data_IF_516575843519
#
_entry.id   IF_516575843519
#
_cell.length_a   1.000
_cell.length_b   1.000
_cell.length_c   1.000
_cell.angle_alpha   90.00
_cell.angle_beta   90.00
_cell.angle_gamma   90.00
#
_symmetry.space_group_name_H-M   'P 1'
#
loop_
_entity.id
_entity.type
_entity.pdbx_description
1 polymer ?
#
# COMPACT_ATOMS: atom_id res chain seq x y z
N UNK A 1 -4.76 -8.05 13.53
CA UNK A 1 -3.85 -9.29 13.79
C UNK A 1 -2.39 -8.56 13.82
N UNK A 2 -2.04 -9.03 14.93
CA UNK A 2 -0.59 -8.95 15.60
C UNK A 2 0.38 -9.96 15.04
N UNK A 3 1.13 -9.43 13.96
CA UNK A 3 2.03 -10.53 13.53
C UNK A 3 3.51 -10.10 14.48
N UNK A 4 4.95 -11.29 14.88
CA UNK A 4 5.60 -11.51 15.24
C UNK A 4 7.03 -12.27 14.24
N UNK A 5 7.65 -11.86 14.34
CA UNK A 5 8.92 -12.45 13.75
C UNK A 5 9.90 -12.84 14.33
N UNK A 6 10.53 -13.89 14.06
CA UNK A 6 11.19 -14.67 15.01
C UNK A 6 12.65 -14.46 14.37
N UNK A 7 13.57 -15.15 14.89
CA UNK A 7 14.90 -14.64 14.33
C UNK A 7 15.26 -15.88 13.12
N UNK A 8 14.09 -16.75 12.86
CA UNK A 8 14.44 -17.90 11.88
C UNK A 8 13.51 -17.09 10.80
N UNK A 9 13.06 -15.98 10.47
CA UNK A 9 12.18 -15.20 9.58
C UNK A 9 10.66 -16.02 9.69
N UNK A 10 10.49 -16.59 10.50
CA UNK A 10 9.17 -17.28 10.40
C UNK A 10 7.93 -16.36 10.92
N UNK A 11 6.87 -15.77 10.02
CA UNK A 11 6.01 -15.12 10.44
C UNK A 11 5.06 -15.46 11.17
N UNK A 12 4.33 -15.48 12.74
CA UNK A 12 3.75 -15.85 13.29
C UNK A 12 2.46 -14.82 13.60
N UNK A 13 1.60 -15.19 13.39
CA UNK A 13 0.22 -14.74 13.55
C UNK A 13 -0.50 -14.66 14.96
N UNK A 14 -0.75 -13.63 15.93
CA UNK A 14 -0.88 -13.12 16.72
C UNK A 14 -2.33 -13.02 16.91
N UNK A 15 -3.20 -14.45 16.90
CA UNK A 15 -4.39 -13.96 17.15
C UNK A 15 -4.86 -12.91 18.28
N UNK A 16 -5.99 -12.04 17.62
CA UNK A 16 -7.04 -11.31 18.60
C UNK A 16 -7.90 -12.21 18.92
N UNK A 17 -8.15 -12.09 20.17
CA UNK A 17 -9.42 -13.10 20.89
C UNK A 17 -10.56 -12.63 20.55
N UNK A 18 -11.10 -11.58 19.02
CA UNK A 18 -12.06 -11.48 18.69
C UNK A 18 -13.55 -12.03 18.77
N UNK A 19 -14.20 -12.14 19.40
CA UNK A 19 -15.09 -13.29 18.93
C UNK A 19 -16.04 -13.14 17.73
N UNK A 20 -16.06 -12.40 17.13
CA UNK A 20 -16.80 -11.99 16.06
C UNK A 20 -16.07 -12.91 14.78
N UNK A 21 -14.67 -12.97 14.65
CA UNK A 21 -13.81 -13.63 13.74
C UNK A 21 -13.94 -15.15 13.53
N UNK A 22 -14.19 -15.81 15.25
CA UNK A 22 -14.54 -17.25 15.51
C UNK A 22 -15.80 -17.75 14.72
N UNK A 23 -16.93 -16.88 15.02
CA UNK A 23 -18.16 -16.87 14.45
C UNK A 23 -18.04 -17.11 13.15
N UNK A 24 -17.67 -15.72 12.43
CA UNK A 24 -17.12 -15.76 10.96
C UNK A 24 -16.50 -16.83 10.34
N UNK A 25 -15.64 -17.45 10.81
CA UNK A 25 -14.55 -18.56 10.37
C UNK A 25 -15.57 -19.80 10.63
N UNK A 26 -16.17 -20.23 11.42
CA UNK A 26 -17.24 -21.54 12.10
C UNK A 26 -18.40 -21.25 10.92
N UNK A 27 -18.72 -20.30 10.56
CA UNK A 27 -20.14 -20.07 9.46
C UNK A 27 -19.38 -20.69 8.29
N UNK A 28 -18.27 -19.92 7.85
CA UNK A 28 -17.53 -20.22 6.39
C UNK A 28 -17.32 -21.76 6.38
N UNK A 29 -16.96 -22.38 7.80
CA UNK A 29 -16.47 -24.09 7.44
C UNK A 29 -17.64 -24.78 7.60
N UNK A 30 -18.59 -24.49 8.58
CA UNK A 30 -19.57 -25.20 8.12
C UNK A 30 -20.64 -24.94 7.39
N UNK A 31 -20.92 -23.92 6.76
CA UNK A 31 -21.85 -23.98 5.83
C UNK A 31 -21.28 -23.07 4.36
N UNK A 32 -20.88 -23.76 3.16
CA UNK A 32 -20.37 -23.76 2.09
C UNK A 32 -20.96 -23.26 1.34
N UNK A 33 -22.64 -23.05 1.34
CA UNK A 33 -23.57 -22.68 0.78
C UNK A 33 -24.36 -20.72 1.28
N UNK A 34 -23.68 -20.54 2.71
CA UNK A 34 -23.78 -19.22 2.95
C UNK A 34 -22.40 -18.53 2.54
N UNK A 35 -21.15 -18.90 1.99
CA UNK A 35 -20.05 -18.71 1.17
C UNK A 35 -20.46 -18.57 -0.17
N UNK A 36 -21.10 -19.44 -0.56
CA UNK A 36 -21.68 -18.77 -2.75
C UNK A 36 -22.79 -18.08 -1.86
N UNK A 37 -23.67 -17.80 -1.43
CA UNK A 37 -24.70 -16.98 -1.42
C UNK A 37 -24.01 -15.37 -0.86
N UNK A 38 -23.15 -15.26 0.10
CA UNK A 38 -22.13 -14.23 0.30
C UNK A 38 -21.41 -13.70 -1.29
N UNK A 39 -20.92 -15.05 -2.02
CA UNK A 39 -20.25 -14.33 -3.12
C UNK A 39 -20.78 -13.40 -4.09
N UNK A 40 -21.84 -14.35 -4.17
CA UNK A 40 -23.03 -14.28 -5.22
C UNK A 40 -23.77 -12.18 -5.45
N UNK A 41 -24.10 -12.18 -3.69
CA UNK A 41 -24.43 -10.95 -3.22
C UNK A 41 -23.11 -9.93 -4.06
N UNK A 42 -21.64 -10.17 -3.32
CA UNK A 42 -20.96 -9.35 -3.44
C UNK A 42 -20.31 -9.25 -5.02
N UNK A 43 -20.77 -10.00 -6.38
CA UNK A 43 -20.38 -9.76 -7.20
C UNK A 43 -21.54 -9.14 -8.17
N UNK A 44 -22.98 -9.41 -7.30
CA UNK A 44 -23.95 -8.55 -7.83
C UNK A 44 -24.04 -7.04 -7.64
N UNK A 45 -23.64 -6.75 -6.21
CA UNK A 45 -23.45 -5.29 -6.06
C UNK A 45 -22.48 -4.98 -6.87
N UNK A 46 -21.21 -5.52 -6.85
CA UNK A 46 -20.32 -5.19 -7.60
C UNK A 46 -20.54 -5.01 -9.03
N UNK A 47 -21.50 -5.13 -9.70
CA UNK A 47 -22.11 -5.58 -10.98
C UNK A 47 -22.86 -4.40 -11.27
N UNK A 48 -23.57 -4.03 -10.13
CA UNK A 48 -24.78 -3.15 -9.81
C UNK A 48 -24.03 -1.91 -9.48
N UNK A 49 -23.33 -1.78 -8.71
CA UNK A 49 -22.02 -0.28 -8.55
C UNK A 49 -21.18 0.21 -10.06
N UNK A 50 -21.05 -0.92 -10.91
CA UNK A 50 -20.63 -0.90 -11.74
C UNK A 50 -20.95 -0.60 -13.34
N UNK A 51 -21.97 -1.20 -13.21
CA UNK A 51 -23.09 -0.78 -14.32
C UNK A 51 -23.82 0.73 -14.10
N UNK A 52 -23.22 1.75 -13.41
CA UNK A 52 -23.64 3.25 -13.22
C UNK A 52 -22.58 3.29 -14.64
N UNK A 53 -22.88 4.00 -15.62
CA UNK A 53 -21.34 4.04 -16.39
C UNK A 53 -20.74 5.59 -16.17
N UNK A 54 -19.51 5.01 -15.59
CA UNK A 54 -18.74 5.89 -15.20
C UNK A 54 -18.30 6.43 -16.72
N UNK A 55 -18.81 7.62 -16.79
CA UNK A 55 -18.27 8.76 -17.73
C UNK A 55 -16.67 8.43 -17.26
N UNK A 56 -15.79 8.14 -18.75
CA UNK A 56 -14.12 8.27 -18.50
C UNK A 56 -13.73 9.12 -18.08
N UNK A 57 -14.09 10.44 -17.78
CA UNK A 57 -13.74 12.02 -17.24
C UNK A 57 -13.75 11.90 -15.74
N UNK A 58 -14.40 11.07 -14.37
CA UNK A 58 -15.05 10.91 -13.34
C UNK A 58 -13.63 10.46 -12.89
N UNK A 59 -12.92 11.61 -11.70
CA UNK A 59 -12.15 10.66 -10.76
C UNK A 59 -12.69 9.54 -9.98
N UNK A 60 -11.25 8.70 -9.93
CA UNK A 60 -11.41 7.34 -9.41
C UNK A 60 -11.92 7.57 -8.27
N UNK A 61 -13.29 6.78 -7.95
CA UNK A 61 -13.74 6.76 -6.62
C UNK A 61 -13.29 5.58 -5.55
N UNK A 62 -12.81 6.06 -4.79
CA UNK A 62 -11.89 5.03 -3.41
C UNK A 62 -13.25 5.13 -2.22
N UNK A 63 -12.52 4.16 -1.40
CA UNK A 63 -13.29 3.75 -0.27
C UNK A 63 -12.25 4.73 0.61
N UNK A 64 -12.98 5.37 1.72
CA UNK A 64 -12.56 6.18 2.86
C UNK A 64 -11.20 6.01 3.54
N UNK A 65 -11.60 4.24 3.70
CA UNK A 65 -10.08 3.55 4.28
C UNK A 65 -8.85 3.72 3.35
N UNK A 66 -9.11 3.56 2.63
CA UNK A 66 -8.12 3.51 1.26
C UNK A 66 -7.73 5.06 0.91
N UNK A 67 -8.70 6.19 1.30
CA UNK A 67 -8.26 7.33 1.51
C UNK A 67 -7.02 7.87 3.00
N UNK A 68 -7.52 7.62 3.70
CA UNK A 68 -7.18 7.36 4.98
C UNK A 68 -5.62 6.51 5.19
N UNK A 69 -5.30 6.00 4.17
CA UNK A 69 -3.92 5.08 4.35
C UNK A 69 -2.51 6.00 3.61
N UNK A 70 -3.38 6.76 2.73
CA UNK A 70 -2.34 7.38 1.83
C UNK A 70 -2.20 8.97 2.68
N UNK A 71 -3.19 9.24 3.30
CA UNK A 71 -3.69 10.68 3.52
C UNK A 71 -2.18 11.48 4.79
N UNK A 72 -1.92 10.50 5.53
CA UNK A 72 -0.26 10.69 6.49
C UNK A 72 0.57 11.51 5.48
N UNK A 73 0.91 11.21 4.73
CA UNK A 73 2.07 11.72 3.85
C UNK A 73 2.22 13.65 3.17
N UNK A 74 1.14 14.06 3.43
CA UNK A 74 0.25 15.24 2.70
C UNK A 74 -0.87 15.94 3.89
N UNK A 75 -0.97 15.26 5.54
CA UNK A 75 -1.82 15.48 6.20
C UNK A 75 -1.40 16.71 6.75
N UNK A 76 -1.67 18.08 7.06
CA UNK A 76 -1.23 18.66 7.78
C UNK A 76 -1.03 18.93 9.50
N UNK A 77 -1.58 17.95 9.83
CA UNK A 77 -1.90 17.66 11.17
C UNK A 77 -1.48 16.93 11.49
N UNK A 78 -0.87 16.31 13.00
CA UNK A 78 -0.66 15.33 13.37
C UNK A 78 -1.36 14.27 13.53
N UNK A 79 -2.88 14.33 13.62
CA UNK A 79 -3.86 13.23 13.68
C UNK A 79 -4.50 12.66 12.01
N UNK A 80 -5.22 11.57 12.51
CA UNK A 80 -5.64 10.47 11.73
C UNK A 80 -6.39 9.85 11.80
N UNK A 81 -7.63 10.46 10.76
CA UNK A 81 -9.36 9.91 11.61
C UNK A 81 -9.26 8.54 12.02
N UNK A 82 -9.91 7.83 12.72
CA UNK A 82 -9.91 6.47 13.01
C UNK A 82 -8.52 5.77 13.07
N UNK A 83 -7.21 6.50 13.80
CA UNK A 83 -6.12 5.79 14.34
C UNK A 83 -6.09 6.51 15.74
N UNK A 84 -5.46 5.55 16.46
CA UNK A 84 -5.90 6.28 18.43
C UNK A 84 -3.81 7.29 18.48
N UNK A 85 -3.62 6.64 17.34
CA UNK A 85 -2.07 6.89 17.23
C UNK A 85 -2.12 8.32 16.55
N UNK A 86 -1.05 9.33 16.46
CA UNK A 86 -0.76 10.38 16.03
C UNK A 86 0.37 10.00 14.58
N UNK A 87 0.38 10.90 13.75
CA UNK A 87 1.62 10.23 12.24
C UNK A 87 2.56 10.48 12.84
N UNK A 88 3.19 10.94 13.94
CA UNK A 88 4.69 11.25 14.39
C UNK A 88 5.36 9.77 14.87
N UNK A 89 3.82 9.23 15.91
CA UNK A 89 4.53 8.17 16.43
C UNK A 89 4.19 6.79 15.55
N UNK A 90 3.33 7.12 14.57
CA UNK A 90 3.62 5.80 13.83
C UNK A 90 4.38 5.98 12.70
N UNK A 91 5.41 6.63 12.23
CA UNK A 91 6.31 6.85 11.44
C UNK A 91 7.45 6.82 12.34
N UNK A 92 7.35 6.66 14.18
CA UNK A 92 8.57 5.96 14.79
C UNK A 92 8.68 4.58 14.85
N UNK A 93 7.16 4.17 14.87
CA UNK A 93 6.59 2.55 14.94
C UNK A 93 6.95 2.00 13.77
N UNK A 94 6.66 2.72 12.69
CA UNK A 94 6.96 2.10 11.55
C UNK A 94 8.39 1.89 11.35
N UNK A 95 9.28 2.98 11.43
CA UNK A 95 11.00 3.06 11.42
C UNK A 95 11.54 1.91 12.12
N UNK A 96 10.87 1.76 13.21
CA UNK A 96 11.04 1.03 14.38
C UNK A 96 11.23 -0.45 14.07
N UNK A 97 10.22 -1.23 13.61
CA UNK A 97 9.71 -2.48 12.92
C UNK A 97 10.43 -2.42 11.68
N UNK A 98 11.17 -1.62 11.13
CA UNK A 98 11.56 -1.29 9.74
C UNK A 98 13.52 -1.87 10.37
N UNK A 99 13.60 -1.11 11.48
CA UNK A 99 15.01 -1.22 12.23
C UNK A 99 15.46 -2.65 12.61
N UNK A 100 14.07 -2.95 13.04
CA UNK A 100 14.37 -4.50 13.89
C UNK A 100 14.47 -5.45 12.54
N UNK A 101 13.62 -5.43 11.68
CA UNK A 101 13.58 -6.53 10.15
C UNK A 101 15.50 -6.18 9.34
N UNK A 102 15.70 -5.23 9.45
CA UNK A 102 17.70 -4.72 9.26
C UNK A 102 18.15 -5.33 9.84
N UNK A 103 18.33 -5.34 11.13
CA UNK A 103 18.89 -6.60 12.29
C UNK A 103 19.26 -8.03 11.96
N UNK A 104 17.69 -8.28 11.81
CA UNK A 104 17.61 -9.64 11.42
C UNK A 104 17.99 -10.07 9.70
N UNK A 105 18.00 -9.49 9.10
CA UNK A 105 18.47 -9.73 7.86
C UNK A 105 20.26 -9.49 7.88
N UNK A 106 20.85 -8.11 8.65
CA UNK A 106 21.96 -7.96 9.29
C UNK A 106 22.70 -9.60 9.64
N UNK A 107 22.38 -10.09 10.10
CA UNK A 107 22.82 -11.11 11.30
C UNK A 107 22.76 -11.83 10.37
N UNK A 108 22.62 -12.42 9.11
CA UNK A 108 22.33 -13.15 8.06
C UNK A 108 22.84 -13.07 7.19
N UNK A 109 23.55 -11.82 6.83
CA UNK A 109 24.49 -11.16 5.80
C UNK A 109 23.11 -11.10 4.90
N UNK A 110 22.49 -10.72 4.53
CA UNK A 110 21.14 -10.37 3.48
C UNK A 110 20.88 -9.04 3.65
N UNK A 111 21.45 -8.65 2.38
CA UNK A 111 21.52 -6.91 1.96
C UNK A 111 19.56 -6.67 1.92
N UNK A 112 19.47 -5.50 2.74
CA UNK A 112 18.34 -4.85 2.14
C UNK A 112 18.39 -3.92 1.22
N UNK A 113 16.97 -3.91 0.52
CA UNK A 113 16.79 -2.69 -0.96
C UNK A 113 15.08 -1.87 -0.11
N UNK A 114 15.15 -1.07 -0.18
CA UNK A 114 13.65 -0.37 -0.12
C UNK A 114 13.58 0.32 -1.37
N UNK A 115 12.10 -0.17 -1.55
CA UNK A 115 11.36 1.07 -2.69
C UNK A 115 9.96 1.77 -2.03
N UNK A 116 10.03 2.76 -3.10
CA UNK A 116 9.04 3.78 -2.49
C UNK A 116 7.95 4.07 -3.85
N UNK A 117 6.96 3.93 -3.65
CA UNK A 117 5.98 4.19 -5.05
C UNK A 117 4.66 4.73 -4.88
N UNK A 118 4.40 6.22 -5.32
CA UNK A 118 2.81 6.74 -4.65
C UNK A 118 1.87 6.20 -5.39
N UNK A 119 0.90 6.22 -4.34
CA UNK A 119 -0.59 5.83 -4.31
C UNK A 119 -1.09 6.66 -5.08
N UNK A 120 -2.43 6.55 -6.03
CA UNK A 120 -3.05 7.50 -6.64
C UNK A 120 -3.50 8.83 -6.32
N UNK A 121 -3.74 8.57 -4.66
CA UNK A 121 -3.93 9.65 -3.51
C UNK A 121 -2.88 10.78 -3.39
N UNK A 122 -2.00 10.02 -3.53
CA UNK A 122 -0.46 10.63 -3.01
C UNK A 122 -0.03 11.60 -4.88
N UNK A 123 -0.47 11.12 -5.49
CA UNK A 123 -0.49 11.59 -7.33
C UNK A 123 -1.04 12.94 -7.41
N UNK A 124 -2.42 12.85 -6.87
CA UNK A 124 -3.52 14.06 -6.58
C UNK A 124 -3.48 15.31 -5.58
N UNK A 125 -2.69 14.74 -4.47
CA UNK A 125 -2.88 15.73 -2.84
C UNK A 125 -1.36 15.59 -2.75
N UNK A 126 -0.53 15.10 -3.14
CA UNK A 126 0.81 15.10 -2.22
C UNK A 126 1.74 15.72 -3.38
N UNK A 127 3.36 15.92 -3.00
CA UNK A 127 4.77 16.63 -4.09
C UNK A 127 5.23 14.95 -4.29
N UNK A 128 6.48 15.29 -5.02
CA UNK A 128 7.51 14.57 -5.53
C UNK A 128 8.32 13.96 -4.46
N UNK A 129 8.55 15.16 -3.59
CA UNK A 129 9.66 14.80 -2.15
C UNK A 129 8.72 14.66 -1.08
N UNK A 130 7.66 13.97 -1.32
CA UNK A 130 6.48 13.13 -0.35
C UNK A 130 7.38 12.93 1.08
N UNK A 131 6.81 13.10 2.26
CA UNK A 131 7.18 12.53 3.75
C UNK A 131 7.29 11.40 3.55
N UNK A 132 6.40 10.37 2.77
CA UNK A 132 6.89 9.24 2.54
C UNK A 132 8.77 9.05 2.01
N UNK A 133 8.59 9.49 0.64
CA UNK A 133 10.15 9.29 0.40
C UNK A 133 11.35 9.95 1.51
N UNK A 134 11.29 11.33 1.58
CA UNK A 134 11.98 11.55 2.84
C UNK A 134 12.26 10.90 4.17
N UNK A 135 11.30 10.36 5.02
CA UNK A 135 11.44 9.33 6.00
C UNK A 135 12.41 8.26 5.28
N UNK A 136 11.44 7.09 4.31
CA UNK A 136 12.73 6.53 4.12
C UNK A 136 13.90 6.26 3.19
N UNK A 137 14.13 7.57 2.57
CA UNK A 137 15.84 8.06 2.23
C UNK A 137 16.42 8.21 3.59
N UNK A 138 16.24 8.75 4.38
CA UNK A 138 16.60 9.19 5.26
C UNK A 138 16.78 7.41 6.23
N UNK A 139 15.75 6.93 6.22
CA UNK A 139 16.55 5.29 6.99
C UNK A 139 17.48 4.52 5.97
N UNK A 140 17.46 4.93 4.33
CA UNK A 140 18.14 3.86 4.22
C UNK A 140 20.06 4.19 4.14
N UNK A 141 19.78 5.71 4.30
CA UNK A 141 21.38 6.04 4.30
C UNK A 141 22.52 4.93 5.05
N UNK A 142 22.22 4.58 5.84
CA UNK A 142 23.46 3.34 6.39
C UNK A 142 22.76 2.51 6.33
N UNK A 143 21.67 1.45 5.58
CA UNK A 143 21.00 0.57 6.01
C UNK A 143 20.58 0.04 4.87
N UNK A 144 20.16 0.47 3.49
CA UNK A 144 19.86 -0.29 2.31
C UNK A 144 21.33 -0.33 1.62
N UNK A 145 21.17 -1.30 0.68
CA UNK A 145 21.89 -1.48 -0.16
C UNK A 145 21.80 -0.32 -1.62
N UNK A 146 20.17 -0.28 -1.73
CA UNK A 146 19.93 0.37 -2.39
C UNK A 146 18.45 1.09 -2.05
N UNK A 147 18.09 2.60 -2.24
CA UNK A 147 16.66 3.11 -1.83
C UNK A 147 16.52 3.63 -3.39
N UNK A 148 15.25 3.04 -3.56
CA UNK A 148 14.52 3.11 -5.02
C UNK A 148 13.48 3.90 -4.99
N UNK A 149 13.58 5.26 -5.48
CA UNK A 149 12.66 6.30 -5.19
C UNK A 149 11.58 5.88 -6.55
N UNK A 150 10.12 5.95 -6.91
CA UNK A 150 9.69 5.42 -8.32
C UNK A 150 8.97 6.92 -8.46
N UNK A 151 8.24 7.36 -7.09
CA UNK A 151 7.63 9.00 -7.49
C UNK A 151 8.05 9.98 -8.53
N UNK A 152 9.69 10.17 -8.92
CA UNK A 152 10.08 11.11 -10.00
C UNK A 152 9.12 10.33 -11.61
N UNK A 153 8.96 9.21 -11.61
CA UNK A 153 8.65 8.76 -12.93
C UNK A 153 7.13 8.86 -12.79
N UNK A 154 6.06 8.76 -11.89
CA UNK A 154 4.98 9.13 -11.94
C UNK A 154 4.39 10.39 -11.62
N UNK A 155 5.60 11.07 -11.42
CA UNK A 155 5.05 12.60 -10.70
C UNK A 155 4.88 13.28 -12.25
N UNK A 156 6.39 13.09 -12.83
CA UNK A 156 6.88 13.46 -14.52
C UNK A 156 5.43 12.88 -14.87
N UNK A 157 5.48 11.74 -15.53
CA UNK A 157 4.46 11.14 -16.00
C UNK A 157 3.15 12.03 -16.59
N UNK A 158 2.66 12.43 -14.50
CA UNK A 158 1.19 13.37 -14.18
C UNK A 158 1.71 14.89 -14.48
N UNK A 159 2.78 15.76 -14.95
CA UNK A 159 3.18 16.71 -15.18
C UNK A 159 3.03 16.72 -16.63
N UNK A 160 3.45 16.15 -17.34
CA UNK A 160 3.04 15.69 -18.90
C UNK A 160 2.20 15.59 -19.54
N UNK A 161 0.98 14.83 -18.74
CA UNK A 161 -0.65 14.97 -18.85
C UNK A 161 -1.40 15.44 -17.70
N UNK A 162 -2.07 14.49 -17.29
CA UNK A 162 -3.11 14.67 -16.25
C UNK A 162 -2.78 13.76 -15.03
N UNK A 163 -3.78 14.55 -13.90
CA UNK A 163 -3.69 13.40 -12.88
C UNK A 163 -4.53 11.25 -13.96
N UNK A 164 -5.67 12.07 -14.16
CA UNK A 164 -6.52 11.14 -15.26
C UNK A 164 -5.83 10.07 -15.71
N UNK A 165 -5.11 10.87 -16.89
CA UNK A 165 -4.51 9.74 -17.96
C UNK A 165 -3.30 9.06 -17.37
N UNK A 166 -2.33 9.44 -15.78
CA UNK A 166 -1.64 8.81 -15.57
C UNK A 166 -2.25 7.75 -14.67
N UNK A 167 -3.19 7.63 -14.00
CA UNK A 167 -3.78 7.56 -13.25
C UNK A 167 -4.37 5.74 -14.20
N UNK A 168 -5.06 6.23 -15.07
CA UNK A 168 -6.05 5.09 -16.19
C UNK A 168 -4.50 4.30 -16.71
N UNK A 169 -3.67 4.82 -17.19
CA UNK A 169 -2.20 4.56 -17.29
C UNK A 169 -1.49 3.53 -16.35
N UNK A 170 -1.51 3.49 -15.28
CA UNK A 170 -0.80 2.69 -14.61
C UNK A 170 -1.21 2.19 -13.53
N UNK A 171 -3.11 2.41 -12.87
CA UNK A 171 -3.60 1.65 -12.15
C UNK A 171 -4.78 1.29 -12.82
N UNK A 172 -5.20 0.39 -11.86
CA UNK A 172 -6.28 -0.34 -12.16
C UNK A 172 -7.63 0.75 -11.86
N UNK A 173 -8.47 0.76 -12.49
CA UNK A 173 -10.02 1.52 -12.76
C UNK A 173 -10.44 1.51 -11.13
N UNK A 174 -10.85 2.58 -10.62
CA UNK A 174 -10.97 2.51 -9.11
C UNK A 174 -10.58 1.88 -8.28
N UNK A 175 -9.17 1.29 -8.23
CA UNK A 175 -8.33 0.31 -7.09
C UNK A 175 -6.80 1.19 -7.24
N UNK A 176 -6.39 1.25 -6.11
CA UNK A 176 -5.06 1.54 -6.03
C UNK A 176 -4.17 1.16 -6.61
N UNK A 177 -4.32 -0.05 -6.93
CA UNK A 177 -3.21 -1.13 -7.36
C UNK A 177 -2.89 -0.99 -8.84
N UNK A 178 -1.30 -1.18 -9.10
CA UNK A 178 -0.50 -1.01 -10.61
C UNK A 178 -1.96 -2.03 -11.22
N UNK A 179 -1.91 -1.57 -12.59
CA UNK A 179 -1.91 -2.84 -13.51
C UNK A 179 -1.01 -2.90 -14.41
N UNK A 180 -0.69 -3.77 -15.43
CA UNK A 180 0.25 -4.77 -16.11
C UNK A 180 1.08 -2.86 -16.50
N UNK A 181 0.73 -1.85 -16.85
CA UNK A 181 1.58 -0.78 -17.06
C UNK A 181 2.13 -0.03 -16.25
N UNK A 182 1.70 -0.53 -15.17
CA UNK A 182 2.45 0.49 -13.44
C UNK A 182 3.53 -0.86 -13.44
N UNK A 183 3.35 -2.16 -12.96
CA UNK A 183 3.99 -3.33 -12.55
C UNK A 183 5.15 -3.14 -13.98
N UNK A 184 4.97 -2.85 -14.89
CA UNK A 184 6.33 -3.19 -16.13
C UNK A 184 7.41 -1.46 -15.61
N UNK A 185 6.80 -0.61 -15.13
CA UNK A 185 7.61 0.50 -14.63
C UNK A 185 8.36 -0.19 -13.69
N UNK A 186 7.83 -0.66 -12.53
CA UNK A 186 8.36 -0.69 -11.43
C UNK A 186 9.65 -1.94 -12.21
N UNK A 187 9.11 -2.97 -12.36
CA UNK A 187 10.29 -4.10 -13.00
C UNK A 187 11.68 -3.15 -13.81
N UNK A 188 11.31 -2.67 -14.56
CA UNK A 188 12.38 -1.64 -15.45
C UNK A 188 13.40 -1.09 -14.86
N UNK A 189 13.01 -0.35 -13.65
CA UNK A 189 13.98 0.58 -12.70
C UNK A 189 14.34 -0.78 -11.81
N UNK A 190 14.14 -2.08 -11.19
CA UNK A 190 14.35 -2.53 -10.60
C UNK A 190 15.71 -3.71 -11.80
N UNK A 191 15.30 -3.54 -12.75
CA UNK A 191 16.14 -4.27 -13.65
C UNK A 191 17.42 -3.41 -14.12
N UNK A 192 17.09 -2.33 -14.02
CA UNK A 192 18.63 -1.19 -14.48
C UNK A 192 19.31 -1.22 -12.75
N UNK A 193 18.83 -1.50 -11.62
CA UNK A 193 19.61 -1.37 -10.54
C UNK A 193 19.91 -2.86 -10.16
N UNK A 194 19.64 -3.77 -10.69
CA UNK A 194 20.53 -5.44 -10.33
C UNK A 194 20.99 -5.86 -11.61
N UNK A 195 20.99 -5.28 -12.49
CA UNK A 195 21.76 -6.13 -13.63
C UNK A 195 22.93 -5.62 -13.72
N UNK A 196 22.99 -4.69 -13.01
CA UNK A 196 24.76 -4.67 -12.67
C UNK A 196 25.43 -5.22 -11.36
#
# INVERSE_FOLDING_TARGET
NFYSIDDNLIVTEKYSKNKNLKRRKFLRRNFPLTNFYMFVIKKYKFKKENNNKVEDNKLPIFTKKVDLKAKWTYSKTNELEGYDIGIKEGHKLMTSHMAQLHEILNKKNIKMSLAVYPWPHQLNNDVEESAQVAIWKEFCENRCENFINYFPIFFNDMNNSSFLETYNKFYFKNDPHFNKSGHKVLANKLIEIFKN
#
